data_IF_211266590268
#
_entry.id   IF_211266590268
#
_cell.length_a   1.000
_cell.length_b   1.000
_cell.length_c   1.000
_cell.angle_alpha   90.00
_cell.angle_beta   90.00
_cell.angle_gamma   90.00
#
_symmetry.space_group_name_H-M   'P 1'
#
loop_
_entity.id
_entity.type
_entity.pdbx_description
1 polymer ?
#
# COMPACT_ATOMS: atom_id res chain seq x y z
N UNK A 1 7.67 0.05 17.12
CA UNK A 1 7.95 -0.61 15.94
C UNK A 1 6.20 -1.00 16.94
N UNK A 2 5.13 -0.08 16.72
CA UNK A 2 3.61 -0.81 16.70
C UNK A 2 3.30 -1.65 15.59
N UNK A 3 1.98 -2.53 16.53
CA UNK A 3 1.48 -3.34 15.60
C UNK A 3 1.06 -2.89 14.38
N UNK A 4 0.51 -1.32 14.32
CA UNK A 4 -0.14 -0.78 13.33
C UNK A 4 1.18 -0.53 12.42
N UNK A 5 2.00 0.28 12.69
CA UNK A 5 3.46 0.68 11.72
C UNK A 5 3.98 -0.72 10.92
N UNK A 6 3.71 -1.77 11.50
CA UNK A 6 4.39 -3.24 10.73
C UNK A 6 3.08 -3.68 9.60
N UNK A 7 1.74 -3.40 10.19
CA UNK A 7 0.56 -3.64 8.93
C UNK A 7 0.52 -2.49 7.80
N UNK A 8 0.75 -1.26 8.40
CA UNK A 8 0.94 -0.06 7.12
C UNK A 8 2.18 -0.62 5.90
N UNK A 9 3.24 -1.13 6.59
CA UNK A 9 4.51 -1.54 5.59
C UNK A 9 3.72 -2.49 4.70
N UNK A 10 3.41 -3.83 5.28
CA UNK A 10 2.90 -4.91 4.70
C UNK A 10 1.66 -4.54 3.69
N UNK A 11 0.98 -3.73 3.84
CA UNK A 11 -0.24 -2.78 2.76
C UNK A 11 0.75 -2.45 1.73
N UNK A 12 2.06 -1.36 1.93
CA UNK A 12 2.43 -0.67 1.19
C UNK A 12 3.41 -1.39 -0.48
N UNK A 13 4.56 -2.53 0.84
CA UNK A 13 4.78 -3.13 -0.22
C UNK A 13 3.85 -4.73 -0.69
N UNK A 14 2.81 -5.01 -0.65
CA UNK A 14 2.08 -5.36 -1.10
C UNK A 14 1.44 -4.58 -2.56
N UNK A 15 0.90 -3.38 -2.05
CA UNK A 15 0.28 -2.75 -2.76
C UNK A 15 1.43 -2.17 -4.09
N UNK A 16 2.93 -1.88 -3.83
CA UNK A 16 3.65 -1.69 -4.79
C UNK A 16 4.02 -2.99 -5.52
N UNK A 17 4.24 -4.13 -5.04
CA UNK A 17 4.07 -5.11 -6.26
C UNK A 17 2.82 -5.26 -6.86
N UNK A 18 1.85 -5.41 -6.48
CA UNK A 18 0.94 -5.05 -7.44
C UNK A 18 0.65 -4.29 -8.36
N UNK A 19 1.11 -3.37 -8.14
CA UNK A 19 0.93 -1.85 -8.91
C UNK A 19 2.18 -2.35 -10.47
N UNK A 20 3.11 -2.96 -10.17
CA UNK A 20 4.13 -3.12 -10.54
C UNK A 20 3.85 -4.57 -11.94
N UNK A 21 3.10 -5.39 -10.74
CA UNK A 21 2.96 -6.52 -11.91
C UNK A 21 2.39 -6.60 -12.58
N UNK A 22 1.46 -5.93 -11.72
CA UNK A 22 -0.82 -6.02 -13.17
C UNK A 22 -1.15 -4.22 -13.50
N UNK A 23 -0.32 -3.42 -13.39
CA UNK A 23 -0.77 -1.95 -13.06
C UNK A 23 -2.03 -1.66 -12.74
N UNK A 24 -1.88 -0.46 -12.17
CA UNK A 24 -3.25 0.27 -11.21
C UNK A 24 -4.56 0.15 -11.60
N UNK A 25 -4.59 -0.45 -12.75
CA UNK A 25 -6.14 -1.21 -12.95
C UNK A 25 -6.81 -1.70 -13.17
N UNK A 26 -5.18 -2.77 -13.02
CA UNK A 26 -5.49 -4.28 -12.45
C UNK A 26 -5.51 -4.65 -10.78
N UNK A 27 -5.21 -4.53 -10.16
CA UNK A 27 -5.08 -4.51 -8.91
C UNK A 27 -6.58 -3.67 -8.36
N UNK A 28 -6.67 -4.31 -7.25
CA UNK A 28 -7.86 -3.67 -5.94
C UNK A 28 -7.53 -4.10 -4.99
N UNK A 29 -8.09 -2.71 -3.86
CA UNK A 29 -8.26 -2.97 -2.38
C UNK A 29 -7.96 -4.29 -1.91
N UNK A 30 -9.23 -4.88 -2.29
CA UNK A 30 -9.49 -6.36 -2.12
C UNK A 30 -7.95 -7.16 -1.76
N UNK A 31 -7.41 -7.23 -3.13
CA UNK A 31 -5.75 -8.06 -3.65
C UNK A 31 -4.95 -7.67 -2.92
N UNK A 32 -4.81 -6.39 -2.87
CA UNK A 32 -3.83 -5.84 -1.79
C UNK A 32 -3.83 -6.25 -0.40
N UNK A 33 -5.20 -6.43 0.20
CA UNK A 33 -5.49 -6.83 1.25
C UNK A 33 -5.26 -7.73 2.21
N UNK A 34 -5.49 -8.86 1.00
CA UNK A 34 -5.58 -10.15 0.86
C UNK A 34 -3.50 -10.35 1.10
N UNK A 35 -2.64 -10.05 -0.30
CA UNK A 35 -1.31 -10.09 -0.43
C UNK A 35 -0.52 -9.47 1.08
N UNK A 36 -1.37 -8.39 1.45
CA UNK A 36 -0.59 -7.94 2.97
C UNK A 36 -0.95 -8.74 4.10
N UNK A 37 -1.39 -9.93 4.25
CA UNK A 37 -2.08 -10.95 5.01
C UNK A 37 -3.23 -10.10 6.06
N UNK A 38 -3.82 -9.28 6.21
CA UNK A 38 -4.79 -8.78 6.23
C UNK A 38 -6.52 -8.70 5.82
N UNK A 39 -7.21 -8.84 6.56
CA UNK A 39 -8.66 -8.53 6.25
C UNK A 39 -8.68 -7.37 5.15
N UNK A 40 -9.94 -7.99 4.36
CA UNK A 40 -10.31 -6.51 3.03
C UNK A 40 -11.08 -5.53 3.84
N UNK A 41 -11.77 -5.54 4.75
CA UNK A 41 -12.68 -4.36 5.83
C UNK A 41 -11.23 -3.87 6.29
N UNK A 42 -10.15 -3.95 6.72
CA UNK A 42 -9.29 -3.56 7.33
C UNK A 42 -8.60 -2.65 7.36
N UNK A 43 -8.27 -3.00 5.37
CA UNK A 43 -7.46 -2.01 4.58
C UNK A 43 -8.21 -0.30 4.53
N UNK A 44 -8.77 -0.16 4.54
CA UNK A 44 -9.87 0.96 4.73
C UNK A 44 -9.59 1.82 5.84
N UNK A 45 -9.26 1.10 7.05
CA UNK A 45 -9.23 1.86 8.47
C UNK A 45 -7.89 2.51 8.40
N UNK A 46 -6.77 2.02 7.33
CA UNK A 46 -5.85 2.93 6.53
C UNK A 46 -6.03 3.34 5.25
N UNK A 47 -6.35 3.29 4.31
CA UNK A 47 -6.56 3.83 2.94
C UNK A 47 -8.04 3.91 2.65
N UNK A 48 -8.90 5.04 2.05
CA UNK A 48 -9.99 5.44 1.91
C UNK A 48 -10.34 4.72 0.75
N UNK A 49 -9.68 4.43 -0.47
CA UNK A 49 -9.42 4.30 -1.96
C UNK A 49 -8.24 3.77 -2.24
N UNK A 50 -8.15 3.66 -3.97
CA UNK A 50 -6.96 2.52 -4.24
C UNK A 50 -5.87 4.15 -4.55
N UNK A 51 -6.54 5.36 -4.67
CA UNK A 51 -5.65 6.81 -5.27
C UNK A 51 -4.58 6.89 -4.06
N UNK A 52 -5.26 6.77 -2.62
CA UNK A 52 -4.47 7.35 -1.35
C UNK A 52 -3.81 6.12 -1.33
N UNK A 53 -4.14 5.00 -1.25
CA UNK A 53 -2.63 4.13 -1.04
C UNK A 53 -1.65 4.09 -2.85
N UNK A 54 -2.17 4.63 -3.32
CA UNK A 54 -1.36 4.54 -4.54
C UNK A 54 -0.12 6.04 -4.52
N UNK A 55 -0.59 6.93 -3.90
CA UNK A 55 -0.12 8.34 -3.74
C UNK A 55 1.25 7.71 -2.45
N UNK A 56 0.29 6.82 -1.92
CA UNK A 56 1.46 6.62 -0.16
C UNK A 56 2.54 5.85 -1.07
N UNK A 57 2.71 4.71 -2.14
CA UNK A 57 3.42 3.92 -1.92
C UNK A 57 4.03 4.94 -3.40
N UNK A 58 3.50 6.10 -3.88
CA UNK A 58 4.45 6.65 -4.88
C UNK A 58 5.32 7.58 -4.10
N UNK A 59 5.03 8.10 -2.44
CA UNK A 59 5.71 8.94 -2.21
C UNK A 59 6.85 7.91 -1.34
N UNK A 60 6.48 7.00 -0.79
CA UNK A 60 7.02 5.98 -0.11
C UNK A 60 8.79 5.46 -1.29
N UNK A 61 8.37 4.65 -2.12
CA UNK A 61 9.43 4.47 -3.09
C UNK A 61 9.50 5.48 -4.49
N UNK A 62 9.28 6.37 -4.09
CA UNK A 62 10.08 7.49 -4.90
C UNK A 62 11.86 7.89 -4.39
N UNK A 63 12.64 7.83 -5.38
CA UNK A 63 13.94 8.19 -5.40
C UNK A 63 14.02 9.92 -4.27
N UNK A 64 13.18 10.84 -4.64
CA UNK A 64 13.42 12.03 -3.85
C UNK A 64 13.10 11.81 -2.31
N UNK A 65 12.21 10.89 -2.22
CA UNK A 65 11.72 10.79 -0.51
C UNK A 65 13.16 10.97 -0.01
N UNK A 66 14.05 10.35 0.35
CA UNK A 66 15.09 9.80 0.93
C UNK A 66 16.06 11.10 1.08
N UNK A 67 16.19 12.26 -0.04
CA UNK A 67 16.55 13.69 0.14
C UNK A 67 15.93 14.44 0.98
N UNK A 68 14.73 14.38 1.70
CA UNK A 68 13.81 15.40 2.41
C UNK A 68 13.17 14.94 3.57
N UNK A 69 13.94 13.66 3.66
CA UNK A 69 13.72 12.85 5.43
C UNK A 69 15.36 12.59 5.97
#
# INVERSE_FOLDING_TARGET
MTSDETTLRRILEAAYELFTEKGYRGSSMREIAEKSGIKAGSIYNHFKNKEELFEAVFIEKHPLFRILS
#
